data_IF_079406068354
#
_entry.id   IF_079406068354
#
_cell.length_a   1.000
_cell.length_b   1.000
_cell.length_c   1.000
_cell.angle_alpha   90.00
_cell.angle_beta   90.00
_cell.angle_gamma   90.00
#
_symmetry.space_group_name_H-M   'P 1'
#
loop_
_entity.id
_entity.type
_entity.pdbx_description
1 polymer ?
#
# COMPACT_ATOMS: atom_id res chain seq x y z
N UNK A 1 2.51 -20.75 9.84
CA UNK A 1 1.96 -21.32 9.18
C UNK A 1 1.60 -20.86 7.62
N UNK A 2 2.24 -21.66 6.70
CA UNK A 2 2.28 -21.55 5.26
C UNK A 2 1.28 -22.49 4.47
N UNK A 3 0.62 -22.27 4.02
CA UNK A 3 0.00 -22.62 2.81
C UNK A 3 0.47 -22.85 1.65
N UNK A 4 0.99 -24.25 1.20
CA UNK A 4 1.54 -25.09 0.53
C UNK A 4 1.17 -24.74 -1.09
N UNK A 5 1.41 -24.30 -2.01
CA UNK A 5 0.95 -24.00 -3.01
C UNK A 5 0.94 -25.41 -3.78
N UNK A 6 -0.42 -25.79 -4.05
CA UNK A 6 -1.45 -27.16 -4.61
C UNK A 6 -1.84 -28.06 -3.14
N UNK A 7 -1.58 -27.55 -2.05
CA UNK A 7 -3.09 -28.54 -1.30
C UNK A 7 -3.81 -28.08 -1.52
N UNK A 8 -4.81 -29.22 -0.54
CA UNK A 8 -6.62 -29.20 -0.68
C UNK A 8 -6.86 -27.28 -0.28
N UNK A 9 -6.37 -26.71 0.80
CA UNK A 9 -6.48 -25.65 1.51
C UNK A 9 -6.12 -24.46 0.20
N UNK A 10 -5.23 -24.52 -0.31
CA UNK A 10 -4.81 -23.65 -1.61
C UNK A 10 -5.20 -23.68 -2.52
N UNK A 11 -6.16 -24.97 -3.25
CA UNK A 11 -6.85 -24.94 -4.09
C UNK A 11 -8.52 -24.51 -3.92
N UNK A 12 -8.59 -24.74 -2.69
CA UNK A 12 -10.36 -23.82 -2.04
C UNK A 12 -10.24 -22.69 -2.41
N UNK A 13 -9.16 -22.10 -1.65
CA UNK A 13 -9.35 -20.96 -1.36
C UNK A 13 -8.88 -19.96 -2.85
N UNK A 14 -8.03 -20.47 -3.64
CA UNK A 14 -8.40 -20.45 -5.05
C UNK A 14 -9.36 -19.94 -6.24
N UNK A 15 -10.42 -20.77 -5.72
CA UNK A 15 -11.77 -20.40 -6.52
C UNK A 15 -12.69 -19.27 -5.57
N UNK A 16 -11.90 -18.55 -4.73
CA UNK A 16 -12.54 -17.52 -3.88
C UNK A 16 -11.30 -16.01 -4.47
N UNK A 17 -10.54 -16.35 -5.21
CA UNK A 17 -9.77 -15.12 -5.96
C UNK A 17 -10.22 -14.30 -6.93
N UNK A 18 -10.30 -13.42 -6.74
CA UNK A 18 -11.16 -12.43 -7.55
C UNK A 18 -9.98 -11.43 -8.54
N UNK A 19 -9.22 -11.76 -9.48
CA UNK A 19 -7.67 -11.14 -10.15
C UNK A 19 -8.12 -9.79 -9.97
N UNK A 20 -9.29 -8.99 -10.27
CA UNK A 20 -8.95 -7.35 -10.52
C UNK A 20 -8.80 -7.17 -9.42
N UNK A 21 -9.20 -7.57 -7.75
CA UNK A 21 -9.11 -6.92 -6.43
C UNK A 21 -7.65 -7.51 -5.84
N UNK A 22 -7.58 -8.86 -6.44
CA UNK A 22 -6.30 -9.73 -6.06
C UNK A 22 -5.42 -8.14 -6.60
N UNK A 23 -5.22 -7.81 -7.84
CA UNK A 23 -3.87 -6.83 -8.75
C UNK A 23 -4.27 -5.37 -8.38
N UNK A 24 -5.77 -5.15 -7.71
CA UNK A 24 -5.40 -3.59 -6.96
C UNK A 24 -4.84 -3.79 -5.49
N UNK A 25 -5.23 -5.00 -4.73
CA UNK A 25 -4.94 -5.07 -3.67
C UNK A 25 -2.98 -5.38 -3.44
N UNK A 26 -2.52 -5.83 -4.61
CA UNK A 26 -1.13 -5.80 -4.87
C UNK A 26 -0.44 -5.11 -4.60
N UNK A 27 -1.45 -3.65 -6.00
CA UNK A 27 -0.69 -2.20 -6.14
C UNK A 27 -0.53 -1.55 -4.76
N UNK A 28 -1.65 -1.54 -4.08
CA UNK A 28 -1.56 -0.39 -2.87
C UNK A 28 -0.83 -1.72 -1.71
N UNK A 29 -0.51 -2.19 -1.82
CA UNK A 29 0.60 -3.37 -0.56
C UNK A 29 1.60 -2.90 -1.42
N UNK A 30 2.05 -2.85 -2.49
CA UNK A 30 3.61 -2.30 -3.47
C UNK A 30 3.78 -1.36 -2.90
N UNK A 31 2.75 -0.03 -2.81
CA UNK A 31 2.85 1.45 -2.42
C UNK A 31 3.27 1.25 -0.46
N UNK A 32 2.44 0.62 -0.36
CA UNK A 32 2.69 0.21 1.64
C UNK A 32 4.04 -0.07 2.38
N UNK A 33 4.51 -1.45 1.58
CA UNK A 33 5.40 -1.90 1.56
C UNK A 33 6.45 -1.09 1.50
N UNK A 34 7.06 -0.15 0.43
CA UNK A 34 7.91 0.54 0.20
C UNK A 34 7.99 1.54 1.48
N UNK A 35 7.02 1.90 2.60
CA UNK A 35 6.82 3.01 3.15
C UNK A 35 7.97 2.25 4.35
N UNK A 36 6.76 1.14 4.88
CA UNK A 36 7.36 0.68 5.89
C UNK A 36 6.67 0.68 6.71
N UNK A 37 5.74 0.19 7.67
CA UNK A 37 4.84 0.75 8.69
C UNK A 37 3.70 -0.11 8.74
N UNK A 38 3.99 -0.49 10.39
CA UNK A 38 2.56 -1.32 10.83
C UNK A 38 1.22 -0.84 10.82
N UNK A 39 0.39 -0.97 11.72
CA UNK A 39 -0.80 -0.91 11.43
C UNK A 39 -1.12 0.17 12.82
N UNK A 40 -0.04 1.18 13.17
CA UNK A 40 0.16 2.23 14.20
C UNK A 40 0.02 3.15 13.05
N UNK A 41 0.29 3.23 11.72
CA UNK A 41 1.13 4.39 11.01
C UNK A 41 0.08 5.03 10.11
N UNK A 42 -0.37 6.40 10.15
CA UNK A 42 -1.84 6.83 9.25
C UNK A 42 -0.98 6.78 7.87
N UNK A 43 -1.21 5.40 7.08
CA UNK A 43 -0.95 5.10 5.62
C UNK A 43 -1.93 4.58 5.40
N UNK A 44 -2.62 5.43 4.28
CA UNK A 44 -3.41 4.37 3.29
C UNK A 44 -2.63 4.41 1.69
N UNK A 45 -3.08 3.48 0.63
CA UNK A 45 -3.15 3.34 -0.55
C UNK A 45 -4.34 2.45 -1.07
N UNK A 46 -4.37 3.39 -1.97
CA UNK A 46 -6.02 2.84 -3.00
C UNK A 46 -6.00 2.80 -4.54
N UNK A 47 -5.76 1.27 -4.89
CA UNK A 47 -5.67 1.26 -6.34
C UNK A 47 -6.99 0.84 -6.59
N UNK A 48 -7.59 1.30 -8.25
CA UNK A 48 -8.85 1.17 -9.11
C UNK A 48 -9.06 1.23 -10.25
N UNK A 49 -9.76 0.12 -11.14
CA UNK A 49 -9.58 -0.25 -12.21
C UNK A 49 -10.40 1.44 -12.47
N UNK A 50 -10.08 1.73 -14.09
CA UNK A 50 -10.62 2.72 -14.81
C UNK A 50 -10.36 2.55 -16.06
N UNK A 51 -11.54 1.80 -16.67
CA UNK A 51 -11.47 1.49 -18.05
C UNK A 51 -10.13 0.39 -18.20
N UNK A 52 -9.27 1.13 -18.97
CA UNK A 52 -7.94 0.52 -19.76
C UNK A 52 -6.85 0.56 -18.76
N UNK A 53 -6.84 1.66 -17.87
CA UNK A 53 -5.64 2.03 -17.02
C UNK A 53 -6.35 1.67 -15.41
N UNK A 54 -5.60 1.63 -14.41
CA UNK A 54 -5.51 1.71 -12.86
C UNK A 54 -4.98 3.02 -12.74
N UNK A 55 -5.66 3.62 -11.68
CA UNK A 55 -5.94 4.45 -10.67
C UNK A 55 -5.25 4.56 -9.33
N UNK A 56 -3.71 4.75 -9.24
CA UNK A 56 -3.04 4.49 -7.97
C UNK A 56 -3.13 6.05 -7.01
N UNK A 57 -3.45 6.30 -5.95
CA UNK A 57 -3.40 7.08 -4.91
C UNK A 57 -2.74 6.09 -3.86
N UNK A 58 -2.33 6.91 -2.86
CA UNK A 58 -1.19 6.21 -2.17
C UNK A 58 -1.51 7.94 -1.09
N UNK A 59 -1.34 8.09 0.38
CA UNK A 59 -0.87 8.99 1.26
C UNK A 59 -0.49 8.82 2.55
N UNK A 60 0.54 9.48 3.03
CA UNK A 60 0.81 9.25 4.76
C UNK A 60 0.40 10.99 5.37
N UNK A 61 -0.43 10.42 6.88
CA UNK A 61 -0.09 11.75 7.20
C UNK A 61 0.34 11.42 9.08
N UNK A 62 0.12 12.83 9.56
CA UNK A 62 1.02 12.95 10.69
C UNK A 62 -0.41 12.15 11.37
N UNK A 63 0.30 11.49 12.17
CA UNK A 63 -1.11 11.95 13.68
C UNK A 63 -2.42 12.76 14.15
N UNK A 64 -1.76 13.69 14.21
CA UNK A 64 -2.89 14.61 14.22
C UNK A 64 -3.07 15.23 12.83
N UNK A 65 -3.05 15.01 11.76
CA UNK A 65 -3.40 15.56 10.47
C UNK A 65 -2.81 16.38 9.96
N UNK A 66 -2.10 17.60 10.79
CA UNK A 66 -1.20 18.28 10.54
C UNK A 66 -0.86 18.78 9.46
N UNK A 67 0.02 17.55 8.17
CA UNK A 67 0.97 17.29 7.71
C UNK A 67 0.74 16.03 6.74
N UNK A 68 0.78 15.51 5.65
CA UNK A 68 0.58 14.83 4.98
C UNK A 68 1.28 14.85 3.61
N UNK A 69 1.69 13.94 2.80
CA UNK A 69 2.13 13.83 1.72
C UNK A 69 0.93 12.79 0.56
N UNK A 70 0.96 12.86 -0.20
CA UNK A 70 0.62 12.20 -1.37
C UNK A 70 0.81 12.06 -3.00
N UNK A 71 0.63 11.03 -3.17
CA UNK A 71 0.75 10.71 -4.36
C UNK A 71 -0.98 10.06 -5.25
N UNK A 72 -0.98 10.39 -6.62
CA UNK A 72 -1.76 10.23 -7.25
C UNK A 72 -1.91 9.78 -9.03
N UNK A 73 -1.65 8.56 -9.30
CA UNK A 73 -1.46 8.66 -10.76
C UNK A 73 -2.37 7.64 -11.01
N UNK A 74 -2.59 7.70 -12.88
CA UNK A 74 -3.28 6.77 -13.67
C UNK A 74 -2.19 6.27 -14.28
N UNK A 75 -2.22 4.50 -14.42
CA UNK A 75 -0.64 3.59 -14.74
C UNK A 75 -1.74 2.95 -15.94
N UNK A 76 -0.42 2.59 -16.54
CA UNK A 76 -1.68 1.21 -17.34
C UNK A 76 -1.03 0.21 -17.02
N UNK A 77 -1.72 -1.10 -17.10
CA UNK A 77 -1.71 -2.55 -16.68
C UNK A 77 -0.43 -2.74 -17.05
N UNK A 78 0.54 -3.04 -18.38
CA UNK A 78 1.59 -3.34 -18.13
C UNK A 78 2.80 -3.32 -17.73
N UNK A 79 2.33 -2.12 -17.04
CA UNK A 79 3.42 -1.40 -15.99
C UNK A 79 3.57 -1.04 -14.36
N UNK A 80 2.17 -1.76 -13.74
CA UNK A 80 1.47 -1.23 -12.97
C UNK A 80 2.23 -1.51 -11.66
N UNK A 81 2.89 -2.73 -11.77
CA UNK A 81 3.72 -2.69 -10.39
C UNK A 81 4.77 -1.94 -10.43
N UNK A 82 5.49 -1.53 -11.11
CA UNK A 82 6.72 -1.08 -11.38
C UNK A 82 6.70 0.24 -11.17
N UNK A 83 5.43 0.74 -11.53
CA UNK A 83 5.15 2.23 -11.52
C UNK A 83 4.45 2.41 -10.17
N UNK A 84 3.68 1.14 -9.48
CA UNK A 84 3.70 1.50 -8.07
C UNK A 84 5.06 1.35 -7.07
N UNK A 85 5.86 0.77 -7.76
CA UNK A 85 6.96 0.35 -6.48
C UNK A 85 7.29 1.92 -6.89
N UNK A 86 8.05 2.49 -7.73
CA UNK A 86 8.01 3.76 -8.48
C UNK A 86 7.52 5.15 -7.54
N UNK A 87 6.39 5.12 -7.29
CA UNK A 87 5.51 5.90 -6.73
C UNK A 87 5.30 5.56 -4.90
N UNK A 88 5.46 4.25 -4.53
CA UNK A 88 5.56 4.26 -3.26
C UNK A 88 7.08 4.63 -2.63
N UNK A 89 8.16 4.65 -3.53
CA UNK A 89 9.73 5.72 -3.43
C UNK A 89 9.11 7.07 -3.08
N UNK A 90 8.90 8.04 -4.46
CA UNK A 90 8.16 9.21 -4.60
C UNK A 90 7.60 9.08 -2.65
N UNK A 91 6.89 8.97 -2.65
CA UNK A 91 5.56 8.92 -1.59
C UNK A 91 6.89 9.27 -0.35
N UNK A 92 7.76 8.13 -0.15
CA UNK A 92 8.58 8.32 0.57
C UNK A 92 9.90 9.20 0.76
N UNK A 93 9.99 9.68 -0.34
CA UNK A 93 11.28 10.82 -0.41
C UNK A 93 10.60 12.10 -0.67
N UNK A 94 9.28 12.23 -0.18
CA UNK A 94 8.46 13.67 -0.58
C UNK A 94 8.06 13.70 1.04
N UNK A 95 9.13 12.75 2.06
CA UNK A 95 8.36 12.97 3.58
C UNK A 95 7.29 11.73 4.20
N UNK A 96 7.09 11.37 3.32
CA UNK A 96 6.68 9.83 4.11
C UNK A 96 7.45 8.87 5.02
N UNK A 97 8.90 8.94 4.79
CA UNK A 97 9.21 8.03 5.78
C UNK A 97 9.33 8.95 6.89
N UNK A 98 9.73 10.19 7.20
CA UNK A 98 9.63 11.51 7.94
C UNK A 98 8.36 10.94 8.95
N UNK A 99 6.94 11.21 8.32
CA UNK A 99 5.66 10.71 8.69
C UNK A 99 6.05 9.34 9.28
N UNK A 100 5.99 8.62 9.27
CA UNK A 100 6.46 7.24 9.17
C UNK A 100 7.12 6.77 10.73
N UNK A 101 8.05 7.64 10.86
CA UNK A 101 8.94 7.26 11.78
C UNK A 101 8.43 8.20 12.82
N UNK A 102 7.97 9.59 12.51
CA UNK A 102 7.34 10.42 13.96
C UNK A 102 5.84 9.69 14.22
N UNK A 103 5.16 9.13 13.86
CA UNK A 103 3.65 8.16 14.00
C UNK A 103 4.22 6.84 15.32
N UNK A 104 5.56 6.28 14.65
CA UNK A 104 5.91 5.00 15.29
C UNK A 104 6.45 5.50 16.59
N UNK A 105 7.07 6.49 16.58
CA UNK A 105 7.96 7.38 17.61
C UNK A 105 6.47 8.09 18.43
N UNK A 106 5.58 8.49 18.36
CA UNK A 106 4.59 9.06 19.03
C UNK A 106 3.62 8.36 19.87
N UNK A 107 3.37 7.24 18.79
CA UNK A 107 2.84 5.75 19.23
C UNK A 107 2.93 5.58 20.85
N UNK A 108 5.05 5.46 20.35
CA UNK A 108 5.14 4.22 21.68
C UNK A 108 5.32 5.02 22.42
N UNK A 109 5.18 6.29 23.25
CA UNK A 109 5.12 7.24 23.96
C UNK A 109 3.94 7.50 24.66
N UNK A 110 2.90 7.13 23.96
CA UNK A 110 1.81 7.09 24.52
C UNK A 110 1.24 5.47 25.02
N UNK A 111 1.75 4.88 25.00
CA UNK A 111 1.44 3.68 25.08
C UNK A 111 2.73 3.55 27.02
N UNK A 112 3.54 4.35 27.47
CA UNK A 112 4.32 4.41 28.71
C UNK A 112 3.31 5.42 29.58
#
# INVERSE_FOLDING_TARGET
>A
MVTHRDCEAYRAASLLDHPQTHLETKLERIVIGVLGGGCQVPIGAYACKQGNSIRIRAEVLALDGSRYVKVDEIVSYDNCEEKALRMGHELADKGGRELVKEAISQTQSACQ
#
